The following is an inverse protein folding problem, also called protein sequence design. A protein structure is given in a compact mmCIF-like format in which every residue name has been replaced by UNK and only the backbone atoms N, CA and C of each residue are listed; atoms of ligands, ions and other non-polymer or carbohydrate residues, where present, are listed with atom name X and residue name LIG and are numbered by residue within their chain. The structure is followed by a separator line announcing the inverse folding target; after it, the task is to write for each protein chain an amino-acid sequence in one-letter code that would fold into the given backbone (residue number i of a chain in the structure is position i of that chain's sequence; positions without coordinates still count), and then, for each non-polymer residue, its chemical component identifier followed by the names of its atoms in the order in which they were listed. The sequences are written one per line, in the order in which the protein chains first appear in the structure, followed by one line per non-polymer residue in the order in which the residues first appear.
data_IF_930544152871
#
_entry.id   IF_930544152871
#
_cell.length_a   1.000
_cell.length_b   1.000
_cell.length_c   1.000
_cell.angle_alpha   90.00
_cell.angle_beta   90.00
_cell.angle_gamma   90.00
#
_symmetry.space_group_name_H-M   'P 1'
#
loop_
_entity.id
_entity.type
_entity.pdbx_description
1 polymer ?
#
# COMPACT_ATOMS: atom_id res chain seq x y z
N UNK A 1 35.60 -50.19 -38.74
CA UNK A 1 35.65 -50.20 -36.98
C UNK A 1 36.62 -48.76 -36.18
N UNK A 2 37.88 -49.01 -36.56
CA UNK A 2 38.71 -48.30 -36.36
C UNK A 2 38.40 -46.29 -35.41
N UNK A 3 37.75 -45.59 -36.75
CA UNK A 3 37.40 -44.64 -36.69
C UNK A 3 35.84 -44.21 -36.08
N UNK A 4 35.16 -45.31 -36.21
CA UNK A 4 34.02 -45.33 -35.15
C UNK A 4 34.07 -44.90 -33.44
N UNK A 5 35.11 -46.04 -33.26
CA UNK A 5 35.75 -46.66 -31.83
C UNK A 5 36.59 -44.54 -31.23
N UNK A 6 37.45 -44.41 -31.97
CA UNK A 6 37.68 -43.31 -32.11
C UNK A 6 36.84 -41.91 -31.71
N UNK A 7 35.89 -42.14 -32.38
CA UNK A 7 34.86 -40.97 -32.35
C UNK A 7 34.10 -40.84 -30.63
N UNK A 8 33.39 -42.70 -30.48
CA UNK A 8 33.21 -42.40 -29.15
C UNK A 8 34.05 -41.86 -27.81
N UNK A 9 35.59 -42.32 -28.20
CA UNK A 9 36.91 -41.92 -26.96
C UNK A 9 36.45 -40.31 -27.21
N UNK A 10 36.23 -39.58 -28.20
CA UNK A 10 36.40 -38.46 -28.23
C UNK A 10 35.33 -37.72 -27.63
N UNK A 11 34.00 -38.41 -27.58
CA UNK A 11 32.55 -38.25 -27.40
C UNK A 11 32.69 -38.41 -25.42
N UNK A 12 33.09 -39.63 -25.28
CA UNK A 12 33.10 -39.85 -23.84
C UNK A 12 34.72 -38.96 -23.27
N UNK A 13 35.26 -38.49 -23.46
CA UNK A 13 35.93 -37.66 -23.13
C UNK A 13 35.75 -36.25 -22.62
N UNK A 14 34.44 -36.13 -23.92
CA UNK A 14 34.47 -34.21 -23.51
C UNK A 14 32.81 -34.88 -22.39
N UNK A 15 32.31 -35.42 -22.68
CA UNK A 15 30.90 -35.89 -21.24
C UNK A 15 31.91 -35.91 -19.88
N UNK A 16 33.29 -36.46 -19.67
CA UNK A 16 33.90 -36.26 -18.37
C UNK A 16 34.24 -34.83 -18.02
N UNK A 17 35.00 -33.83 -19.12
CA UNK A 17 34.92 -32.37 -19.13
C UNK A 17 33.42 -31.88 -18.67
N UNK A 18 32.62 -32.13 -19.15
CA UNK A 18 31.46 -31.81 -18.70
C UNK A 18 30.57 -31.65 -16.84
N UNK A 19 31.22 -33.22 -16.46
CA UNK A 19 30.36 -33.41 -15.56
C UNK A 19 31.77 -32.97 -14.65
N UNK A 20 32.86 -32.94 -14.89
CA UNK A 20 33.88 -32.07 -13.71
C UNK A 20 33.32 -30.52 -13.86
N UNK A 21 33.08 -30.03 -15.18
CA UNK A 21 32.19 -28.65 -14.79
C UNK A 21 31.35 -28.56 -14.28
N UNK A 22 29.99 -29.43 -14.15
CA UNK A 22 29.43 -29.38 -13.60
C UNK A 22 29.26 -29.36 -12.29
N UNK A 23 30.32 -30.40 -11.31
CA UNK A 23 30.64 -30.37 -10.03
C UNK A 23 31.26 -29.43 -9.80
N UNK A 24 32.22 -28.31 -9.95
CA UNK A 24 32.95 -27.51 -10.10
C UNK A 24 31.67 -25.93 -9.60
N UNK A 25 30.76 -26.07 -10.64
CA UNK A 25 29.60 -25.20 -10.61
C UNK A 25 28.72 -25.65 -9.48
N UNK A 26 28.58 -26.83 -9.52
CA UNK A 26 27.81 -27.11 -7.84
C UNK A 26 28.47 -26.35 -6.21
N UNK A 27 29.80 -26.90 -6.47
CA UNK A 27 30.75 -26.44 -5.81
C UNK A 27 30.60 -24.85 -4.99
N UNK A 28 30.84 -23.75 -6.16
CA UNK A 28 30.67 -22.30 -5.94
C UNK A 28 29.24 -21.72 -6.01
N UNK A 29 28.38 -22.71 -6.28
CA UNK A 29 26.94 -21.94 -6.20
C UNK A 29 26.34 -22.42 -4.43
N UNK A 30 26.93 -23.46 -4.05
CA UNK A 30 26.91 -24.07 -2.71
C UNK A 30 26.69 -23.08 -1.52
N UNK A 31 27.35 -21.89 -1.53
CA UNK A 31 27.34 -20.59 -0.09
C UNK A 31 26.49 -20.02 -0.60
N UNK A 32 25.61 -19.91 -1.94
CA UNK A 32 24.44 -18.97 -2.44
C UNK A 32 23.45 -19.60 -1.88
N UNK A 33 23.25 -20.90 -1.86
CA UNK A 33 22.22 -21.67 -1.26
C UNK A 33 22.03 -21.97 -0.23
N UNK A 34 22.93 -21.72 0.77
CA UNK A 34 23.14 -21.56 2.04
C UNK A 34 23.19 -20.03 2.23
N UNK A 35 23.40 -19.08 1.64
CA UNK A 35 22.95 -17.91 2.23
C UNK A 35 21.39 -17.32 1.98
N UNK A 36 20.55 -17.94 0.95
CA UNK A 36 19.16 -18.27 0.80
C UNK A 36 18.50 -18.82 1.74
N UNK A 37 19.14 -19.99 2.71
CA UNK A 37 18.24 -20.65 3.57
C UNK A 37 18.56 -19.83 4.83
N UNK A 38 19.73 -19.05 4.76
CA UNK A 38 20.07 -18.37 6.45
C UNK A 38 18.93 -17.45 6.31
N UNK A 39 18.26 -16.74 4.85
CA UNK A 39 17.49 -15.67 5.44
C UNK A 39 15.90 -16.24 5.91
N UNK A 40 16.55 -15.95 7.74
CA UNK A 40 15.47 -16.35 8.44
C UNK A 40 14.08 -15.45 8.44
N UNK A 41 13.57 -14.60 7.63
CA UNK A 41 12.73 -14.32 7.58
C UNK A 41 12.12 -14.27 6.15
N UNK A 42 12.51 -15.66 5.40
CA UNK A 42 12.16 -15.58 4.14
C UNK A 42 10.92 -16.55 4.16
N UNK A 43 11.27 -17.80 5.20
CA UNK A 43 9.94 -19.00 5.18
C UNK A 43 8.67 -18.12 6.02
N UNK A 44 9.00 -16.97 6.90
CA UNK A 44 7.75 -16.78 7.47
C UNK A 44 7.32 -15.22 6.76
N UNK A 45 8.21 -15.38 6.02
CA UNK A 45 7.61 -13.55 5.02
C UNK A 45 6.76 -14.55 3.63
N UNK A 46 7.04 -15.76 3.28
CA UNK A 46 6.56 -16.45 2.64
C UNK A 46 5.07 -17.36 3.12
N UNK A 47 5.24 -17.34 4.49
CA UNK A 47 3.93 -18.17 5.22
C UNK A 47 3.07 -16.97 5.48
N UNK A 48 3.30 -15.66 5.77
CA UNK A 48 2.74 -14.92 5.89
C UNK A 48 2.16 -14.13 4.62
N UNK A 49 2.83 -14.46 3.13
CA UNK A 49 2.54 -14.15 1.67
C UNK A 49 1.16 -15.08 1.76
N UNK A 50 1.90 -16.18 1.87
CA UNK A 50 0.93 -16.85 1.79
C UNK A 50 -0.43 -17.43 2.40
N UNK A 51 -1.09 -16.82 3.83
CA UNK A 51 -1.29 -16.48 4.24
C UNK A 51 -2.29 -15.16 3.81
N UNK A 52 -1.82 -14.21 3.52
CA UNK A 52 -1.98 -13.34 2.81
C UNK A 52 -3.08 -13.59 2.01
N UNK A 53 -2.65 -14.14 0.61
CA UNK A 53 -2.85 -14.60 -0.70
C UNK A 53 -4.27 -16.02 -0.05
N UNK A 54 -3.94 -16.39 0.78
CA UNK A 54 -5.39 -17.45 1.33
C UNK A 54 -6.39 -16.86 1.08
N UNK A 55 -6.06 -15.61 2.12
CA UNK A 55 -7.19 -14.71 2.52
C UNK A 55 -8.04 -13.85 1.10
N UNK A 56 -6.99 -13.45 0.35
CA UNK A 56 -7.02 -12.88 -1.24
C UNK A 56 -7.94 -14.20 -1.72
N UNK A 57 -7.69 -14.84 -2.04
CA UNK A 57 -8.32 -16.41 -3.03
C UNK A 57 -9.44 -16.28 -2.01
N UNK A 58 -10.02 -16.88 -0.74
CA UNK A 58 -11.01 -17.47 -0.23
C UNK A 58 -11.63 -15.86 0.58
N UNK A 59 -11.28 -14.52 -0.32
CA UNK A 59 -11.99 -12.98 0.52
C UNK A 59 -13.41 -13.30 0.09
N UNK A 60 -14.01 -12.48 0.64
CA UNK A 60 -15.55 -12.43 0.80
C UNK A 60 -15.82 -11.98 -0.32
N UNK A 61 -17.69 -12.51 -1.57
CA UNK A 61 -18.02 -11.85 -2.53
C UNK A 61 -17.07 -9.80 -2.83
N UNK A 62 -17.13 -9.90 -3.94
CA UNK A 62 -16.52 -8.96 -4.95
C UNK A 62 -17.58 -7.55 -4.97
N UNK A 63 -18.50 -7.41 -3.68
CA UNK A 63 -19.72 -6.68 -3.37
C UNK A 63 -19.43 -5.99 -2.36
N UNK A 64 -18.19 -5.86 -1.51
CA UNK A 64 -18.21 -5.30 -0.43
C UNK A 64 -17.99 -3.92 -0.63
N UNK A 65 -18.57 -2.89 -0.15
CA UNK A 65 -19.07 -1.43 -0.27
C UNK A 65 -17.84 -0.81 0.41
N UNK A 66 -17.00 -0.26 -0.26
CA UNK A 66 -15.39 0.00 -0.29
C UNK A 66 -14.96 1.39 0.81
N UNK A 67 -16.43 2.10 0.15
CA UNK A 67 -16.36 3.70 1.05
C UNK A 67 -17.82 4.13 0.75
N UNK A 68 -18.12 5.07 1.50
CA UNK A 68 -19.39 6.02 1.27
C UNK A 68 -19.62 6.19 0.11
N UNK A 69 -19.35 6.53 -0.82
CA UNK A 69 -18.97 6.39 -2.41
C UNK A 69 -19.95 5.29 -3.06
N UNK A 70 -19.87 4.20 -2.63
CA UNK A 70 -19.96 3.00 -3.50
C UNK A 70 -21.41 2.55 -2.15
N UNK A 71 -21.63 3.00 -1.17
CA UNK A 71 -22.65 3.08 -0.40
C UNK A 71 -23.67 3.93 -0.52
N UNK A 72 -23.50 4.86 -1.41
CA UNK A 72 -24.32 6.36 -2.16
C UNK A 72 -25.13 5.54 -3.17
N UNK A 73 -24.26 4.84 -3.79
CA UNK A 73 -24.83 4.38 -5.15
C UNK A 73 -25.80 3.24 -4.89
N UNK A 74 -25.57 2.42 -4.15
CA UNK A 74 -26.53 1.63 -3.22
C UNK A 74 -27.76 2.44 -2.54
N UNK A 75 -27.97 3.92 -2.70
CA UNK A 75 -29.04 4.60 -2.04
C UNK A 75 -29.04 4.29 -0.56
N UNK A 76 -28.21 4.38 0.12
CA UNK A 76 -27.61 4.38 1.99
C UNK A 76 -28.01 5.81 2.03
N UNK A 77 -28.50 5.84 3.32
CA UNK A 77 -28.49 7.22 3.70
C UNK A 77 -27.18 7.82 4.42
N UNK A 78 -27.42 8.81 4.92
CA UNK A 78 -26.16 9.59 5.84
C UNK A 78 -26.54 8.91 7.46
N UNK A 79 -25.50 8.28 7.76
CA UNK A 79 -25.06 7.43 8.42
C UNK A 79 -23.67 7.21 9.48
N UNK A 80 -23.93 5.90 10.53
CA UNK A 80 -22.54 5.35 10.62
C UNK A 80 -22.72 4.11 9.72
N UNK A 81 -21.79 3.74 8.76
CA UNK A 81 -21.90 2.69 8.20
C UNK A 81 -20.39 2.11 8.10
N UNK A 82 -20.42 0.18 7.74
CA UNK A 82 -18.90 -0.38 8.09
C UNK A 82 -18.41 0.00 5.95
N UNK A 83 -17.53 0.13 6.04
CA UNK A 83 -16.87 0.26 4.85
C UNK A 83 -15.51 -0.69 4.75
N UNK A 84 -15.36 -1.25 3.64
CA UNK A 84 -14.06 -2.48 3.26
C UNK A 84 -13.05 -1.77 2.62
N UNK A 85 -12.10 -0.66 2.76
CA UNK A 85 -11.09 0.16 2.15
C UNK A 85 -10.11 -0.95 1.12
N UNK A 86 -9.86 -1.90 1.95
CA UNK A 86 -8.63 -2.93 1.23
C UNK A 86 -9.72 -4.02 1.19
N UNK A 87 -10.59 -4.38 0.89
CA UNK A 87 -11.67 -5.18 0.64
C UNK A 87 -11.59 -6.58 1.32
N UNK A 88 -10.78 -6.28 2.96
CA UNK A 88 -10.66 -7.08 3.81
C UNK A 88 -11.33 -6.57 4.77
N UNK A 89 -10.61 -5.57 5.19
CA UNK A 89 -10.62 -5.31 6.67
C UNK A 89 -11.92 -4.06 6.99
N UNK A 90 -12.75 -4.86 8.14
CA UNK A 90 -14.14 -3.45 7.61
C UNK A 90 -14.05 -2.46 8.69
N UNK A 91 -14.10 -1.04 8.41
CA UNK A 91 -14.06 0.14 9.09
C UNK A 91 -15.12 0.35 9.43
N UNK A 92 -15.63 1.12 10.45
CA UNK A 92 -16.73 2.04 10.72
C UNK A 92 -16.55 3.15 10.74
N UNK A 93 -17.26 4.20 9.62
CA UNK A 93 -17.06 5.75 9.28
C UNK A 93 -18.49 6.10 9.14
N UNK A 94 -18.44 7.23 9.37
CA UNK A 94 -19.66 8.39 9.48
C UNK A 94 -20.10 8.91 7.83
N UNK A 95 -20.37 8.08 6.97
CA UNK A 95 -21.07 8.44 5.79
C UNK A 95 -21.69 10.15 5.48
N UNK A 96 -21.22 11.05 4.80
CA UNK A 96 -22.57 12.34 4.59
C UNK A 96 -22.69 11.88 3.38
N UNK A 97 -23.84 11.86 2.86
CA UNK A 97 -24.40 11.68 1.29
C UNK A 97 -25.63 13.26 1.14
N UNK A 98 -25.49 14.34 1.74
CA UNK A 98 -26.36 15.55 1.76
C UNK A 98 -25.68 16.32 1.54
N UNK A 99 -24.56 16.68 2.07
CA UNK A 99 -23.66 18.00 1.54
C UNK A 99 -22.62 17.50 0.59
N UNK A 100 -22.66 18.91 0.17
CA UNK A 100 -22.06 18.70 -1.09
C UNK A 100 -22.33 17.59 -2.52
N UNK A 101 -23.65 16.99 -2.62
CA UNK A 101 -23.41 15.61 -3.74
C UNK A 101 -22.85 14.56 -3.33
N UNK A 102 -22.68 15.07 -1.69
CA UNK A 102 -22.42 13.29 -0.83
C UNK A 102 -21.62 12.38 -0.99
N UNK A 103 -21.53 11.35 -0.95
CA UNK A 103 -20.58 9.97 -0.74
C UNK A 103 -19.52 10.37 0.28
N UNK A 104 -19.35 11.23 1.57
CA UNK A 104 -18.35 11.24 2.23
C UNK A 104 -17.90 10.27 3.07
N UNK A 105 -16.83 9.59 2.99
CA UNK A 105 -15.98 9.67 4.51
C UNK A 105 -15.62 10.12 5.22
N UNK A 106 -16.26 10.84 6.42
CA UNK A 106 -15.47 11.54 7.55
C UNK A 106 -14.60 10.66 7.93
N UNK A 107 -13.34 11.25 8.18
CA UNK A 107 -12.01 11.16 8.64
C UNK A 107 -11.93 11.81 9.94
N UNK A 108 -12.14 13.21 10.12
CA UNK A 108 -12.01 13.80 11.41
C UNK A 108 -13.53 14.81 11.65
N UNK A 109 -14.37 14.23 12.97
CA UNK A 109 -15.19 15.26 12.80
C UNK A 109 -15.19 15.61 14.53
N UNK A 110 -15.58 16.50 14.76
CA UNK A 110 -16.28 17.38 16.48
C UNK A 110 -17.46 17.70 15.96
N UNK A 111 -18.43 17.19 17.08
CA UNK A 111 -19.82 17.63 17.00
C UNK A 111 -20.20 17.77 18.74
N UNK A 112 -19.47 17.22 19.45
CA UNK A 112 -19.56 17.97 20.80
C UNK A 112 -18.69 17.44 21.57
N UNK A 113 -18.73 18.23 22.99
CA UNK A 113 -17.40 18.02 23.74
C UNK A 113 -17.09 16.60 24.76
N UNK A 114 -18.04 15.86 24.32
CA UNK A 114 -18.13 14.29 24.72
C UNK A 114 -16.81 13.43 24.52
N UNK A 115 -16.39 13.75 23.39
CA UNK A 115 -15.14 12.78 23.61
C UNK A 115 -13.49 13.78 23.93
N UNK A 116 -13.05 13.22 24.18
CA UNK A 116 -11.43 13.71 24.67
C UNK A 116 -10.47 13.78 23.47
N UNK A 117 -10.02 14.40 23.28
CA UNK A 117 -8.99 14.79 21.94
C UNK A 117 -7.65 14.68 22.79
N UNK A 118 -7.50 15.03 23.81
CA UNK A 118 -6.24 15.01 24.72
C UNK A 118 -5.94 13.56 25.06
N UNK A 119 -4.64 12.95 24.48
CA UNK A 119 -5.02 11.55 23.96
C UNK A 119 -3.76 10.99 23.97
N UNK A 120 -3.20 9.86 24.24
CA UNK A 120 -1.47 9.28 23.35
C UNK A 120 -1.66 9.05 21.71
N UNK A 121 -0.06 9.16 21.84
CA UNK A 121 0.46 9.34 20.52
C UNK A 121 -0.14 7.08 20.33
N UNK A 122 -0.15 6.77 20.97
CA UNK A 122 -0.81 4.93 20.14
C UNK A 122 -1.94 5.63 19.78
N UNK A 123 -2.87 6.01 20.65
CA UNK A 123 -4.57 6.05 20.24
C UNK A 123 -4.79 7.28 18.89
N UNK A 124 -3.82 8.27 18.87
CA UNK A 124 -3.78 8.86 17.27
C UNK A 124 -3.76 8.63 15.90
N UNK A 125 -2.74 7.21 16.39
CA UNK A 125 -1.94 6.58 15.11
C UNK A 125 -3.31 5.23 14.67
N UNK A 126 -4.12 4.69 15.71
CA UNK A 126 -4.99 3.71 15.29
C UNK A 126 -6.35 3.89 15.18
N UNK A 127 -7.07 5.66 15.89
CA UNK A 127 -8.06 6.63 15.47
C UNK A 127 -8.58 6.04 17.20
N UNK A 128 -9.43 7.20 17.16
CA UNK A 128 -10.06 6.88 18.51
C UNK A 128 -11.95 7.90 18.42
N UNK A 129 -12.71 7.45 19.15
CA UNK A 129 -14.01 8.40 19.47
C UNK A 129 -15.16 7.45 18.51
N UNK A 130 -15.84 8.10 18.48
CA UNK A 130 -17.37 7.33 17.86
C UNK A 130 -17.83 7.64 16.34
N UNK A 131 -17.83 7.03 15.40
CA UNK A 131 -18.06 7.98 13.77
C UNK A 131 -19.64 8.96 13.99
N UNK A 132 -20.45 8.40 14.47
CA UNK A 132 -21.75 8.87 14.78
C UNK A 132 -21.45 10.71 15.55
N UNK A 133 -20.54 10.54 16.30
CA UNK A 133 -20.01 12.03 16.75
C UNK A 133 -18.65 12.47 16.72
N UNK A 134 -17.69 12.27 17.99
CA UNK A 134 -16.49 12.73 17.37
C UNK A 134 -15.78 11.63 17.32
N UNK A 135 -14.73 12.01 15.88
CA UNK A 135 -14.08 10.70 15.62
C UNK A 135 -12.69 11.20 14.97
N UNK A 136 -11.75 10.36 15.23
CA UNK A 136 -10.47 10.94 14.26
C UNK A 136 -9.66 8.73 14.05
N UNK A 137 -10.35 8.91 12.68
CA UNK A 137 -10.06 7.87 11.55
C UNK A 137 -8.46 7.09 12.01
N UNK A 138 -7.40 7.62 12.28
CA UNK A 138 -6.10 7.43 12.47
C UNK A 138 -5.64 8.72 11.40
N UNK A 139 -3.68 8.24 11.98
CA UNK A 139 -2.74 9.63 11.70
C UNK A 139 -2.10 8.99 10.20
N UNK A 140 -2.81 9.19 9.14
CA UNK A 140 -2.29 8.83 7.62
C UNK A 140 -1.04 9.57 7.08
N UNK A 141 -0.92 11.17 7.73
CA UNK A 141 -0.45 11.98 7.36
C UNK A 141 1.18 12.23 8.52
N UNK A 142 1.04 10.89 9.42
CA UNK A 142 1.85 10.92 10.08
C UNK A 142 3.52 10.70 9.00
N UNK A 143 2.89 9.81 7.90
CA UNK A 143 4.36 9.60 7.64
C UNK A 143 4.39 10.82 6.39
N UNK A 144 4.54 11.63 6.73
CA UNK A 144 4.67 13.08 6.21
C UNK A 144 5.41 14.14 7.17
N UNK A 145 4.57 13.90 8.49
CA UNK A 145 4.82 15.02 9.36
C UNK A 145 6.56 15.53 9.80
N UNK A 146 6.76 16.43 9.64
CA UNK A 146 7.69 17.24 9.92
C UNK A 146 8.61 17.30 9.00
N UNK A 147 8.44 16.57 7.23
CA UNK A 147 8.66 17.06 6.21
C UNK A 147 8.73 18.52 5.52
N UNK A 148 9.26 18.57 4.80
CA UNK A 148 9.39 20.29 4.25
C UNK A 148 8.35 20.09 2.75
N UNK A 149 7.91 20.59 2.10
CA UNK A 149 7.57 20.50 0.90
C UNK A 149 8.32 20.88 -0.17
N UNK A 150 8.41 19.27 -1.40
CA UNK A 150 8.93 19.01 -2.33
C UNK A 150 8.38 19.38 -3.71
N UNK A 151 9.20 20.17 -4.69
CA UNK A 151 7.91 20.36 -5.84
C UNK A 151 8.86 20.13 -7.20
N UNK A 152 8.97 20.27 -7.87
CA UNK A 152 9.85 19.38 -9.46
C UNK A 152 11.31 20.21 -9.65
N UNK A 153 11.17 21.36 -9.05
CA UNK A 153 12.71 21.88 -9.04
C UNK A 153 13.11 22.35 -7.56
N UNK A 154 12.37 22.18 -6.83
CA UNK A 154 13.00 21.54 -5.06
C UNK A 154 12.99 20.37 -4.30
N UNK A 155 14.10 19.86 -4.56
CA UNK A 155 13.81 18.23 -3.59
C UNK A 155 14.30 18.44 -2.35
N UNK A 156 13.19 18.44 -1.48
CA UNK A 156 13.28 18.46 -0.46
C UNK A 156 12.66 16.93 0.24
N UNK A 157 12.79 16.18 -0.03
CA UNK A 157 12.09 14.99 0.08
C UNK A 157 12.96 14.30 0.96
N UNK A 158 13.11 12.98 1.85
CA UNK A 158 14.01 12.33 2.69
C UNK A 158 14.60 10.67 2.01
N UNK A 159 13.80 10.94 1.30
CA UNK A 159 14.55 9.75 -0.15
C UNK A 159 15.35 10.08 -0.83
N UNK A 160 16.53 9.53 -0.47
CA UNK A 160 18.33 9.63 -1.02
C UNK A 160 18.09 8.66 -2.34
N UNK A 161 17.18 7.65 -2.72
CA UNK A 161 17.08 6.53 -3.66
C UNK A 161 16.21 6.87 -4.76
N UNK A 162 15.06 7.77 -4.65
CA UNK A 162 14.33 8.26 -5.59
C UNK A 162 13.72 9.46 -5.20
N UNK A 163 13.80 10.41 -6.21
CA UNK A 163 13.16 11.46 -5.88
C UNK A 163 11.03 11.30 -6.37
N UNK A 164 10.72 11.67 -5.41
CA UNK A 164 9.72 11.37 -5.25
C UNK A 164 8.61 12.25 -6.23
N UNK A 165 9.29 13.50 -6.24
CA UNK A 165 8.50 14.70 -6.91
C UNK A 165 8.02 13.76 -8.76
N UNK A 166 9.50 13.81 -9.31
CA UNK A 166 9.53 12.73 -10.26
C UNK A 166 9.15 11.67 -10.47
N UNK A 167 8.57 10.97 -9.84
CA UNK A 167 7.53 9.82 -9.57
C UNK A 167 6.45 10.02 -9.21
N UNK A 168 5.76 11.18 -8.37
CA UNK A 168 4.63 11.35 -7.85
C UNK A 168 3.93 12.38 -8.86
N UNK A 169 4.87 13.14 -9.70
CA UNK A 169 4.09 14.27 -11.08
C UNK A 169 3.81 15.28 -9.90
N UNK A 170 3.66 15.63 -8.58
CA UNK A 170 3.02 16.39 -7.90
C UNK A 170 3.71 17.07 -6.07
N UNK A 171 3.12 18.80 -6.10
CA UNK A 171 3.80 18.94 -5.11
C UNK A 171 3.23 18.42 -3.89
N UNK A 172 4.24 18.17 -3.00
CA UNK A 172 3.57 17.26 -1.40
C UNK A 172 4.26 17.41 -0.41
N UNK A 173 4.29 17.07 1.02
CA UNK A 173 5.81 16.98 2.09
C UNK A 173 6.03 15.93 1.77
N UNK A 174 6.70 15.31 0.82
CA UNK A 174 7.38 13.77 1.12
C UNK A 174 8.55 13.76 1.97
N UNK A 175 7.72 12.46 2.39
CA UNK A 175 9.23 11.27 3.00
C UNK A 175 9.69 10.48 1.91
N UNK A 176 9.58 9.28 1.87
CA UNK A 176 9.59 8.22 1.20
C UNK A 176 8.42 7.37 0.32
N UNK A 177 7.82 7.96 0.16
CA UNK A 177 7.44 9.21 -0.82
C UNK A 177 6.20 9.54 0.09
N UNK A 178 4.71 8.81 0.18
CA UNK A 178 3.91 9.58 0.73
C UNK A 178 3.15 8.17 1.59
N UNK A 179 2.48 8.76 2.11
CA UNK A 179 0.86 7.78 3.06
C UNK A 179 -0.23 8.18 2.08
N UNK A 180 -0.23 9.65 1.97
CA UNK A 180 -1.27 10.23 1.54
C UNK A 180 -0.51 11.46 0.31
N UNK A 181 -1.51 11.14 -0.91
CA UNK A 181 -0.88 12.50 -1.87
C UNK A 181 -2.31 12.90 -2.63
N UNK A 182 -2.69 13.86 -1.99
CA UNK A 182 -3.88 14.56 -2.67
C UNK A 182 -4.00 15.57 -3.78
N UNK A 183 -2.47 16.07 -3.58
CA UNK A 183 -1.87 16.75 -5.10
C UNK A 183 -1.95 16.05 -6.04
N UNK A 184 -1.96 14.55 -6.21
CA UNK A 184 -1.57 13.82 -6.97
C UNK A 184 -2.40 13.55 -8.71
N UNK A 185 -1.86 13.03 -9.24
CA UNK A 185 -2.94 12.74 -11.06
C UNK A 185 -4.44 12.67 -10.83
N UNK A 186 -5.26 13.53 -10.72
CA UNK A 186 -6.30 12.72 -10.78
C UNK A 186 -6.76 12.16 -12.01
N UNK A 187 -7.41 10.82 -11.52
CA UNK A 187 -7.92 9.75 -12.62
C UNK A 187 -9.00 9.10 -11.90
N UNK A 188 -10.09 8.53 -12.46
CA UNK A 188 -11.55 8.32 -12.28
C UNK A 188 -10.61 6.77 -11.87
N UNK A 189 -10.83 6.09 -10.96
CA UNK A 189 -10.65 5.02 -9.73
C UNK A 189 -9.64 4.78 -9.33
N UNK A 190 -9.59 3.36 -9.99
CA UNK A 190 -8.41 2.28 -9.72
C UNK A 190 -6.85 2.75 -10.89
N UNK A 191 -5.75 3.08 -10.56
CA UNK A 191 -4.99 3.22 -10.94
C UNK A 191 -3.75 2.19 -11.27
N UNK A 192 -3.09 1.85 -12.33
CA UNK A 192 -1.72 1.06 -12.55
C UNK A 192 -0.84 1.89 -11.59
N UNK A 193 -0.65 2.65 -11.31
CA UNK A 193 0.53 3.58 -10.44
C UNK A 193 -0.48 4.39 -9.33
N UNK A 194 0.49 4.85 -8.42
CA UNK A 194 0.40 5.18 -6.87
C UNK A 194 0.56 6.58 -6.89
N UNK A 195 0.64 7.43 -8.24
CA UNK A 195 0.99 9.17 -8.43
C UNK A 195 -0.48 9.79 -8.22
N UNK A 196 -1.41 9.05 -7.82
CA UNK A 196 -2.93 9.53 -8.30
C UNK A 196 -3.52 10.24 -6.63
N UNK A 197 -4.48 11.05 -6.77
CA UNK A 197 -5.15 11.72 -5.66
C UNK A 197 -5.52 10.51 -4.56
N UNK A 198 -4.79 10.35 -3.46
CA UNK A 198 -4.56 9.04 -2.83
C UNK A 198 -4.54 9.32 -1.02
N UNK A 199 -4.87 8.46 -0.45
CA UNK A 199 -5.15 8.36 0.96
C UNK A 199 -5.10 7.04 1.73
N UNK A 200 -4.08 6.33 1.39
CA UNK A 200 -4.00 5.26 2.15
C UNK A 200 -4.62 4.45 3.18
N UNK A 201 -5.19 4.66 3.74
CA UNK A 201 -5.86 4.49 5.36
C UNK A 201 -7.66 4.47 4.25
N UNK A 202 -7.76 5.15 3.58
CA UNK A 202 -9.14 5.50 2.98
C UNK A 202 -9.73 3.81 1.76
N UNK A 203 -8.85 4.34 0.75
CA UNK A 203 -8.53 3.26 -0.60
C UNK A 203 -7.44 2.62 -0.95
N UNK A 204 -6.46 2.56 -0.74
CA UNK A 204 -5.20 2.11 -0.53
C UNK A 204 -4.37 3.41 -1.80
N UNK A 205 -2.96 3.17 -1.66
CA UNK A 205 -2.09 4.21 -2.67
C UNK A 205 -2.48 4.04 -4.03
N UNK A 206 -3.21 2.73 -4.69
CA UNK A 206 -3.34 2.46 -6.31
C UNK A 206 -5.07 3.06 -6.59
N UNK A 207 -5.74 3.75 -5.71
CA UNK A 207 -7.26 4.63 -6.05
C UNK A 207 -7.09 5.86 -5.81
N UNK A 208 -7.31 6.47 -6.53
CA UNK A 208 -7.49 8.02 -6.85
C UNK A 208 -9.11 8.05 -6.11
N UNK A 209 -8.87 9.23 -5.25
CA UNK A 209 -10.25 9.66 -4.69
C UNK A 209 -11.23 10.60 -5.73
N UNK A 210 -11.97 10.06 -6.01
CA UNK A 210 -13.09 10.93 -6.77
C UNK A 210 -13.27 12.41 -5.89
N UNK A 211 -12.83 12.62 -4.94
CA UNK A 211 -13.13 13.84 -4.57
C UNK A 211 -12.15 14.26 -3.12
N UNK A 212 -11.60 15.30 -3.33
CA UNK A 212 -10.70 15.75 -1.54
C UNK A 212 -10.89 17.00 -1.88
N UNK A 213 -11.15 17.45 -0.26
CA UNK A 213 -11.41 19.02 0.10
C UNK A 213 -10.43 18.79 1.37
N UNK A 214 -9.45 20.34 1.46
CA UNK A 214 -8.64 20.58 2.70
C UNK A 214 -9.64 21.74 3.42
N UNK A 215 -10.11 21.54 4.41
CA UNK A 215 -11.16 23.61 5.38
C UNK A 215 -10.40 23.54 6.57
N UNK A 216 -9.95 25.16 6.37
CA UNK A 216 -9.39 25.33 7.75
C UNK A 216 -10.28 26.71 7.75
N UNK A 217 -11.45 26.99 8.87
CA UNK A 217 -11.32 28.42 9.31
C UNK A 217 -11.28 29.30 10.68
N UNK A 218 -11.22 30.52 10.73
CA UNK A 218 -10.91 30.92 12.20
C UNK A 218 -12.50 31.10 12.50
N UNK A 219 -11.85 31.01 14.23
CA UNK A 219 -12.90 31.39 15.04
C UNK A 219 -13.71 32.95 14.66
#
# INVERSE_FOLDING_TARGET
MKRKRKLILKKLETYKEVIKLNKHIEKEFKWIIEEIKDHKSAPEMIKSLRKDVLDICEGPPLSQQRDCTDLKKLNKMTGVHTIYPDNVHGVKVFCNMEVDGGGWSVIQRRQDGTTNFYRSWSEYKSGFGSPDKNVWLGDSLRYQNGMKFSTYDQDNDAYKAVDCVARDHAGWWYNQCHNVNINGLYKKGKSDKHNVVSWNLARGPYYSLKFVRMMIRRH
#
